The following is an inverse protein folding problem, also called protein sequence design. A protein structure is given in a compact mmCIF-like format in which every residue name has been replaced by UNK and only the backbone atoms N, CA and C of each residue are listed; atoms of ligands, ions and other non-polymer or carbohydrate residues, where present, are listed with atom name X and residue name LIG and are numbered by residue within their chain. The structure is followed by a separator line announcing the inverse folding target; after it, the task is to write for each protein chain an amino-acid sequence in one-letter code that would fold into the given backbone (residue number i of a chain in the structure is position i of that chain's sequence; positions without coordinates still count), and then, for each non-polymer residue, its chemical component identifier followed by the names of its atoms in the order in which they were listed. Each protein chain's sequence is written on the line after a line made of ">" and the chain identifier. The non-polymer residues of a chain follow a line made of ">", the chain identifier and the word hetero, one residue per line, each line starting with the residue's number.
data_IF_965909102111
#
_entry.id   IF_965909102111
#
_cell.length_a   1.000
_cell.length_b   1.000
_cell.length_c   1.000
_cell.angle_alpha   90.00
_cell.angle_beta   90.00
_cell.angle_gamma   90.00
#
_symmetry.space_group_name_H-M   'P 1'
#
loop_
_entity.id
_entity.type
_entity.pdbx_description
1 polymer ?
#
# COMPACT_ATOMS: atom_id res chain seq x y z
N UNK A 1 -0.28 -52.82 -20.75
CA UNK A 1 1.46 -53.06 -19.28
C UNK A 1 0.47 -53.93 -18.08
N UNK A 2 0.53 -55.07 -17.84
CA UNK A 2 -0.16 -55.21 -16.71
C UNK A 2 0.57 -54.99 -15.04
N UNK A 3 0.62 -54.10 -14.32
CA UNK A 3 1.68 -53.88 -13.21
C UNK A 3 0.43 -54.49 -12.07
N UNK A 4 1.26 -55.36 -11.69
CA UNK A 4 0.76 -56.23 -9.87
C UNK A 4 1.08 -54.65 -8.93
N UNK A 5 0.77 -54.74 -7.69
CA UNK A 5 0.82 -53.90 -6.64
C UNK A 5 0.44 -54.97 -5.50
N UNK A 6 0.97 -54.49 -4.15
CA UNK A 6 0.45 -55.10 -3.00
C UNK A 6 -0.65 -54.28 -2.45
N UNK A 7 -2.38 -54.92 -1.71
CA UNK A 7 -2.97 -53.73 -1.48
C UNK A 7 -2.53 -52.64 -0.47
N UNK A 8 -1.45 -52.78 0.27
CA UNK A 8 -1.06 -51.61 1.19
C UNK A 8 -0.22 -51.02 0.38
N UNK A 9 0.73 -51.18 -0.62
CA UNK A 9 1.31 -50.34 -1.12
C UNK A 9 0.57 -49.45 -2.31
N UNK A 10 -0.25 -49.87 -2.89
CA UNK A 10 -1.03 -48.75 -3.87
C UNK A 10 -1.46 -48.05 -3.48
N UNK A 11 -0.93 -47.02 -3.84
CA UNK A 11 -1.58 -45.68 -2.92
C UNK A 11 -1.78 -44.27 -4.16
N UNK A 12 -2.64 -43.38 -3.54
CA UNK A 12 -2.47 -42.18 -4.71
C UNK A 12 -1.23 -41.48 -4.46
N UNK A 13 -0.83 -41.30 -5.87
CA UNK A 13 0.44 -40.68 -5.91
C UNK A 13 0.38 -39.33 -5.57
N UNK A 14 -0.58 -38.61 -5.14
CA UNK A 14 -0.73 -37.28 -4.52
C UNK A 14 -0.95 -37.11 -3.17
N UNK A 15 -1.92 -38.09 -2.57
CA UNK A 15 -2.58 -37.77 -1.50
C UNK A 15 -2.08 -38.86 -0.26
N UNK A 16 -1.27 -40.39 -1.14
CA UNK A 16 -0.87 -41.59 -0.58
C UNK A 16 -1.74 -42.32 0.17
N UNK A 17 -3.21 -42.25 -0.34
CA UNK A 17 -4.68 -42.88 0.11
C UNK A 17 -4.69 -44.01 -0.25
N UNK A 18 -4.72 -45.14 0.47
CA UNK A 18 -4.99 -46.69 -0.10
C UNK A 18 -5.75 -46.75 -1.04
N UNK A 19 -5.89 -47.29 -2.52
CA UNK A 19 -6.51 -47.30 -3.52
C UNK A 19 -7.64 -48.70 -3.91
N UNK A 20 -7.09 -49.45 -3.00
CA UNK A 20 -7.04 -51.26 -3.05
C UNK A 20 -8.54 -51.62 -2.99
N UNK A 21 -9.18 -50.62 -2.24
CA UNK A 21 -10.70 -50.88 -1.66
C UNK A 21 -11.24 -49.96 -1.92
N UNK A 22 -10.96 -48.39 -2.32
CA UNK A 22 -11.38 -47.41 -3.06
C UNK A 22 -12.17 -47.21 -4.91
N UNK A 23 -11.18 -48.05 -5.25
CA UNK A 23 -10.60 -47.82 -6.30
C UNK A 23 -9.89 -46.29 -6.98
N UNK A 24 -9.37 -46.60 -8.31
CA UNK A 24 -8.56 -45.59 -8.53
C UNK A 24 -8.67 -45.16 -10.06
N UNK A 25 -8.14 -44.21 -11.01
CA UNK A 25 -7.97 -43.83 -11.78
C UNK A 25 -6.87 -43.79 -12.78
N UNK A 26 -6.32 -43.94 -13.64
CA UNK A 26 -4.70 -43.39 -14.33
C UNK A 26 -4.96 -42.76 -15.00
N UNK A 27 -3.67 -42.03 -14.77
CA UNK A 27 -3.65 -40.23 -15.31
C UNK A 27 -2.28 -40.28 -15.56
N UNK A 28 -1.66 -40.17 -16.97
CA UNK A 28 -0.04 -40.10 -17.42
C UNK A 28 0.49 -41.14 -16.83
N UNK A 29 -0.24 -42.42 -16.36
CA UNK A 29 1.09 -43.54 -15.89
C UNK A 29 0.76 -43.40 -14.60
N UNK A 30 0.39 -42.81 -13.81
CA UNK A 30 0.18 -42.39 -12.33
C UNK A 30 -1.73 -42.65 -12.14
N UNK A 31 -1.64 -43.88 -10.52
CA UNK A 31 -2.61 -44.07 -10.11
C UNK A 31 -2.81 -43.09 -9.09
N UNK A 32 -4.28 -42.16 -9.46
CA UNK A 32 -4.70 -41.42 -8.39
C UNK A 32 -6.18 -41.99 -7.97
N UNK A 33 -6.23 -41.18 -6.82
CA UNK A 33 -7.62 -41.09 -6.17
C UNK A 33 -8.46 -40.49 -7.11
N UNK A 34 -10.13 -40.71 -7.05
CA UNK A 34 -11.02 -39.65 -7.39
C UNK A 34 -10.83 -38.74 -7.63
N UNK A 35 -11.20 -38.04 -6.22
CA UNK A 35 -10.75 -36.79 -5.83
C UNK A 35 -9.01 -35.79 -6.66
N UNK A 36 -8.12 -36.85 -6.60
CA UNK A 36 -6.67 -36.33 -6.88
C UNK A 36 -7.21 -36.27 -8.68
N UNK A 37 -7.42 -37.28 -9.06
CA UNK A 37 -7.79 -37.13 -10.52
C UNK A 37 -8.62 -35.86 -10.88
N UNK A 38 -9.28 -35.35 -10.07
CA UNK A 38 -10.10 -34.44 -10.70
C UNK A 38 -9.58 -33.57 -10.75
N UNK A 39 -8.68 -32.92 -9.54
CA UNK A 39 -7.89 -32.14 -9.16
C UNK A 39 -7.22 -31.65 -10.37
N UNK A 40 -6.35 -33.04 -10.61
CA UNK A 40 -5.07 -33.02 -11.53
C UNK A 40 -5.83 -32.44 -13.32
N UNK A 41 -6.85 -33.05 -13.08
CA UNK A 41 -8.07 -32.83 -14.51
C UNK A 41 -8.32 -31.79 -15.40
N UNK A 42 -8.68 -30.60 -13.45
CA UNK A 42 -8.88 -29.69 -13.53
C UNK A 42 -7.70 -28.06 -13.98
N UNK A 43 -6.49 -29.06 -13.07
CA UNK A 43 -5.60 -28.04 -13.29
C UNK A 43 -4.76 -28.10 -14.55
N UNK A 44 -4.97 -29.24 -15.20
CA UNK A 44 -4.69 -29.12 -17.17
C UNK A 44 -5.67 -29.04 -17.84
N UNK A 45 -6.58 -27.94 -17.61
CA UNK A 45 -7.82 -26.83 -17.68
C UNK A 45 -7.83 -25.54 -17.20
N UNK A 46 -6.66 -25.29 -17.01
CA UNK A 46 -5.81 -24.09 -16.78
C UNK A 46 -6.60 -24.09 -15.48
N UNK A 47 -6.98 -24.48 -14.51
CA UNK A 47 -8.12 -23.89 -13.29
C UNK A 47 -7.15 -23.80 -12.20
N UNK A 48 -7.55 -22.81 -11.27
CA UNK A 48 -6.70 -23.10 -10.08
C UNK A 48 -7.42 -23.53 -8.53
N UNK A 49 -6.78 -24.16 -7.93
CA UNK A 49 -7.44 -24.93 -7.01
C UNK A 49 -6.62 -24.19 -5.79
N UNK A 50 -7.61 -23.45 -4.77
CA UNK A 50 -7.35 -22.63 -3.46
C UNK A 50 -6.61 -23.64 -2.04
N UNK A 51 -4.92 -23.20 -2.16
CA UNK A 51 -5.08 -24.31 -0.92
C UNK A 51 -5.28 -23.99 0.42
N UNK A 52 -5.95 -22.94 0.79
CA UNK A 52 -6.90 -23.07 2.48
C UNK A 52 -7.82 -23.77 1.81
N UNK A 53 -9.04 -24.05 1.02
CA UNK A 53 -10.51 -24.15 1.15
C UNK A 53 -10.91 -25.43 0.18
N UNK A 54 -9.25 -25.51 -0.78
CA UNK A 54 -9.66 -26.93 -1.89
C UNK A 54 -10.81 -26.97 -2.54
N UNK A 55 -11.53 -25.65 -2.49
CA UNK A 55 -11.96 -25.39 -3.85
C UNK A 55 -11.22 -24.99 -4.97
N UNK A 56 -12.12 -24.74 -6.43
CA UNK A 56 -12.08 -24.57 -7.67
C UNK A 56 -12.18 -22.96 -7.02
N UNK A 57 -11.08 -22.20 -8.02
CA UNK A 57 -11.25 -20.64 -7.99
C UNK A 57 -12.08 -20.75 -9.27
N UNK A 58 -13.18 -20.01 -9.48
CA UNK A 58 -13.98 -19.98 -10.75
C UNK A 58 -13.87 -18.28 -10.95
N UNK A 59 -13.25 -18.19 -12.06
CA UNK A 59 -13.18 -17.07 -12.99
C UNK A 59 -12.90 -15.87 -12.53
N UNK A 60 -12.02 -15.97 -11.15
CA UNK A 60 -11.60 -15.11 -10.60
C UNK A 60 -9.79 -14.80 -10.67
N UNK A 61 -9.40 -14.09 -10.61
CA UNK A 61 -7.72 -14.17 -10.41
C UNK A 61 -7.78 -14.58 -9.16
N UNK A 62 -6.90 -15.68 -9.43
CA UNK A 62 -6.00 -16.17 -8.00
C UNK A 62 -5.05 -16.08 -7.16
N UNK A 63 -4.93 -14.94 -6.12
CA UNK A 63 -3.78 -14.64 -4.96
C UNK A 63 -2.80 -15.83 -5.68
N UNK A 64 -1.35 -15.58 -5.65
CA UNK A 64 -0.22 -16.44 -5.21
C UNK A 64 0.29 -16.15 -4.33
N UNK A 65 0.48 -17.04 -2.87
CA UNK A 65 1.19 -16.56 -1.89
C UNK A 65 2.26 -17.69 -1.21
N UNK A 66 3.59 -17.46 -1.19
CA UNK A 66 4.28 -18.40 -0.80
C UNK A 66 4.21 -19.82 -1.85
N UNK A 67 3.78 -19.53 -2.96
CA UNK A 67 4.58 -20.25 -4.62
C UNK A 67 2.61 -20.88 -4.54
N UNK A 68 1.77 -20.72 -3.30
CA UNK A 68 0.55 -21.39 -3.39
C UNK A 68 -0.34 -20.77 -4.23
N UNK A 69 -1.30 -21.22 -4.51
CA UNK A 69 -3.09 -20.36 -5.00
C UNK A 69 -3.78 -20.07 -4.26
N UNK A 70 -4.26 -18.98 -3.84
CA UNK A 70 -5.58 -19.29 -2.76
C UNK A 70 -6.78 -17.78 -3.88
N UNK A 71 -8.19 -18.12 -3.10
CA UNK A 71 -8.62 -16.96 -2.56
C UNK A 71 -8.43 -15.81 -2.24
N UNK A 72 -8.91 -14.58 -3.05
CA UNK A 72 -8.55 -13.25 -2.43
C UNK A 72 -8.78 -13.06 -1.09
N UNK A 73 -10.30 -13.82 -0.81
CA UNK A 73 -11.01 -13.03 0.28
C UNK A 73 -10.75 -14.11 1.65
N UNK A 74 -9.23 -15.21 1.78
CA UNK A 74 -9.05 -15.67 2.50
C UNK A 74 -8.18 -14.80 3.27
N UNK A 75 -7.66 -13.44 2.31
CA UNK A 75 -6.41 -12.71 2.97
C UNK A 75 -7.21 -11.46 3.39
N UNK A 76 -7.05 -10.80 4.42
CA UNK A 76 -6.94 -9.13 4.57
C UNK A 76 -5.31 -8.31 5.04
N UNK A 77 -5.45 -7.05 4.23
CA UNK A 77 -4.55 -6.47 4.04
C UNK A 77 -3.67 -6.02 5.15
N UNK A 78 -2.55 -6.30 5.53
CA UNK A 78 -1.39 -6.07 6.46
C UNK A 78 -1.98 -4.56 7.37
N UNK A 79 -1.93 -3.39 6.34
CA UNK A 79 -2.17 -2.35 6.82
C UNK A 79 -3.30 -1.44 7.07
N UNK A 80 -4.45 -1.84 6.42
CA UNK A 80 -6.03 -1.61 6.73
C UNK A 80 -7.09 -2.48 6.78
N UNK A 81 -6.20 -4.12 7.21
CA UNK A 81 -7.18 -5.26 7.37
C UNK A 81 -8.76 -5.15 6.66
N UNK A 82 -8.73 -4.78 5.43
CA UNK A 82 -9.86 -5.09 4.57
C UNK A 82 -9.56 -6.16 3.89
N UNK A 83 -10.48 -6.89 3.53
CA UNK A 83 -10.26 -8.32 2.19
C UNK A 83 -9.66 -7.91 1.44
N UNK A 84 -8.88 -8.80 0.65
CA UNK A 84 -7.84 -8.41 -0.19
C UNK A 84 -8.84 -9.13 -1.82
N UNK A 85 -8.19 -8.33 -3.02
CA UNK A 85 -8.92 -8.57 -3.82
C UNK A 85 -7.45 -9.10 -4.65
N UNK A 86 -8.07 -9.55 -5.85
CA UNK A 86 -7.19 -9.94 -6.88
C UNK A 86 -5.60 -9.22 -7.44
N UNK A 87 -6.20 -7.82 -6.80
CA UNK A 87 -4.60 -6.89 -7.09
C UNK A 87 -3.78 -6.79 -6.05
N UNK A 88 -3.63 -7.62 -5.22
CA UNK A 88 -3.27 -7.36 -3.89
C UNK A 88 -1.91 -7.86 -3.96
N UNK A 89 -0.87 -7.57 -3.42
CA UNK A 89 0.86 -7.52 -3.53
C UNK A 89 1.48 -7.91 -2.31
N UNK A 90 1.97 -8.78 -2.26
CA UNK A 90 3.02 -9.05 -1.53
C UNK A 90 4.36 -8.30 -1.00
N UNK A 91 4.39 -7.93 -0.20
CA UNK A 91 6.15 -7.26 0.02
C UNK A 91 6.26 -7.74 1.61
N UNK A 92 7.77 -7.86 1.47
CA UNK A 92 8.23 -8.72 2.44
C UNK A 92 7.75 -9.90 3.35
N UNK A 93 7.32 -10.84 2.73
CA UNK A 93 6.49 -11.73 2.81
C UNK A 93 5.15 -11.42 3.40
N UNK A 94 4.20 -10.03 3.83
CA UNK A 94 3.23 -9.68 4.03
C UNK A 94 2.09 -9.18 2.45
N UNK A 95 0.93 -9.60 2.94
CA UNK A 95 -0.15 -8.89 1.66
C UNK A 95 -0.84 -7.77 1.74
N UNK A 96 -0.88 -6.84 1.23
CA UNK A 96 -1.23 -5.86 0.63
C UNK A 96 -2.20 -5.37 -0.29
N UNK A 97 -3.29 -4.91 -0.01
CA UNK A 97 -4.13 -4.25 -1.23
C UNK A 97 -3.50 -3.32 -2.32
N UNK A 98 -3.67 -2.89 -3.38
CA UNK A 98 -3.34 -2.03 -4.27
C UNK A 98 -3.27 -0.54 -3.43
N UNK A 99 -4.47 -0.22 -3.00
CA UNK A 99 -4.15 1.29 -2.36
C UNK A 99 -2.87 1.14 -1.11
N UNK A 100 -3.31 0.30 -0.72
CA UNK A 100 -2.28 0.12 0.47
C UNK A 100 -0.71 0.41 0.03
N UNK A 101 -0.63 -0.25 -1.03
CA UNK A 101 0.67 -0.54 -1.53
C UNK A 101 1.01 0.45 -2.50
N UNK A 102 0.28 0.88 -2.78
CA UNK A 102 0.97 2.45 -4.01
C UNK A 102 0.90 3.30 -2.73
N UNK A 103 0.31 3.47 -1.91
CA UNK A 103 0.74 3.92 -0.93
C UNK A 103 1.60 4.11 0.26
N UNK A 104 2.70 2.93 -0.17
CA UNK A 104 3.71 3.26 0.90
C UNK A 104 4.91 3.63 -0.17
N UNK A 105 5.22 4.88 0.88
CA UNK A 105 6.48 5.73 0.79
C UNK A 105 5.57 7.08 0.64
N UNK A 106 4.61 7.46 0.54
CA UNK A 106 3.19 8.09 0.53
C UNK A 106 3.61 8.77 1.84
N UNK A 107 4.05 10.05 2.51
CA UNK A 107 3.55 10.84 3.87
C UNK A 107 2.56 10.22 4.50
N UNK A 108 2.33 9.99 5.49
CA UNK A 108 0.73 10.31 6.06
C UNK A 108 1.04 11.98 6.77
N UNK A 109 -0.50 12.21 6.63
CA UNK A 109 -0.38 14.04 7.11
C UNK A 109 -1.11 13.61 8.62
N UNK A 110 -0.52 14.31 9.80
CA UNK A 110 -0.44 14.00 11.35
C UNK A 110 -1.75 14.39 11.72
N UNK A 111 -2.51 15.56 10.88
CA UNK A 111 -3.64 16.24 11.22
C UNK A 111 -4.87 15.31 10.70
N UNK A 112 -4.88 14.97 9.62
CA UNK A 112 -6.19 14.32 8.81
C UNK A 112 -5.89 12.62 8.67
N UNK A 113 -5.17 12.39 8.95
CA UNK A 113 -4.32 10.88 8.42
C UNK A 113 -4.54 10.15 7.28
N UNK A 114 -4.39 10.78 6.06
CA UNK A 114 -4.49 10.45 4.53
C UNK A 114 -3.21 10.43 4.26
N UNK A 115 -3.26 9.83 3.44
CA UNK A 115 -1.60 10.16 2.38
C UNK A 115 -1.82 11.16 1.80
N UNK A 116 -0.57 12.11 1.72
CA UNK A 116 -0.31 13.16 0.70
C UNK A 116 0.19 12.88 -0.29
N UNK A 117 -0.50 12.97 -1.70
CA UNK A 117 -0.04 13.04 -2.85
C UNK A 117 0.47 14.03 -3.39
N UNK A 118 0.50 14.85 -3.00
CA UNK A 118 1.04 16.55 -3.24
C UNK A 118 2.26 17.49 -2.43
N UNK A 119 1.97 18.21 -2.38
CA UNK A 119 3.70 19.25 -1.98
C UNK A 119 3.38 18.57 -0.40
N UNK A 120 4.41 19.07 0.53
CA UNK A 120 4.21 17.72 2.16
C UNK A 120 5.06 19.02 2.35
N UNK A 121 4.42 19.70 3.85
CA UNK A 121 4.79 20.48 4.43
C UNK A 121 5.50 19.70 5.76
N UNK A 122 6.67 19.71 6.07
CA UNK A 122 7.17 18.92 7.62
C UNK A 122 7.36 19.57 8.53
N UNK A 123 7.08 19.72 9.86
CA UNK A 123 6.99 20.03 11.10
C UNK A 123 6.82 19.41 11.98
N UNK A 124 7.57 19.32 13.13
CA UNK A 124 7.97 18.71 14.34
C UNK A 124 7.80 17.08 14.38
N UNK A 125 8.54 16.82 13.20
CA UNK A 125 8.77 15.52 12.71
C UNK A 125 8.06 15.07 12.15
N UNK A 126 6.26 15.31 12.00
CA UNK A 126 5.46 14.96 11.18
C UNK A 126 5.10 15.38 9.79
N UNK A 127 4.41 14.88 8.93
CA UNK A 127 4.25 15.58 7.68
C UNK A 127 2.95 16.31 7.50
N UNK A 128 2.48 16.96 6.14
CA UNK A 128 1.31 18.16 7.02
C UNK A 128 0.74 18.25 4.76
N UNK A 129 -0.25 18.28 5.10
CA UNK A 129 -0.95 18.60 3.51
C UNK A 129 -0.70 20.40 3.81
N UNK A 130 -0.45 21.20 2.75
CA UNK A 130 -0.34 22.59 2.47
C UNK A 130 -1.34 23.25 3.08
N UNK A 131 -2.74 22.64 2.82
CA UNK A 131 -4.20 23.42 3.18
C UNK A 131 -4.13 23.40 4.39
N UNK A 132 -4.00 22.15 5.43
CA UNK A 132 -4.19 21.72 6.53
C UNK A 132 -3.08 22.21 7.48
N UNK A 133 -2.49 22.62 7.45
CA UNK A 133 -1.45 23.69 8.23
C UNK A 133 -2.42 24.43 9.24
N UNK A 134 -2.38 24.45 10.55
CA UNK A 134 -3.43 24.45 11.64
C UNK A 134 -3.34 25.78 11.21
N UNK A 135 -4.67 27.07 11.35
CA UNK A 135 -4.14 28.37 11.49
C UNK A 135 -3.41 28.91 12.56
N UNK A 136 -3.53 28.00 13.75
CA UNK A 136 -2.95 27.84 14.99
C UNK A 136 -1.25 27.81 14.09
N UNK A 137 -0.80 27.22 13.40
CA UNK A 137 0.88 27.31 13.17
C UNK A 137 0.74 28.04 12.01
N UNK A 138 -0.36 28.88 11.35
CA UNK A 138 -0.25 30.11 10.49
C UNK A 138 0.52 31.17 11.35
N UNK A 139 0.04 31.01 12.62
CA UNK A 139 0.01 32.45 13.57
C UNK A 139 1.41 32.13 14.36
N UNK A 140 1.73 31.55 14.36
CA UNK A 140 3.15 31.09 15.31
C UNK A 140 3.88 31.08 14.05
N UNK A 141 4.53 30.97 12.91
CA UNK A 141 5.06 31.11 11.37
C UNK A 141 4.84 32.57 11.58
N UNK A 142 3.57 32.99 11.29
CA UNK A 142 3.55 34.93 11.25
C UNK A 142 4.14 34.96 12.21
N UNK A 143 4.27 34.99 13.44
CA UNK A 143 4.61 35.57 14.92
C UNK A 143 6.51 35.52 14.48
N UNK A 144 6.71 34.22 14.14
CA UNK A 144 8.14 33.97 13.91
C UNK A 144 8.77 34.88 12.95
N UNK A 145 7.87 34.82 11.62
CA UNK A 145 8.11 35.67 11.04
C UNK A 145 8.20 37.70 11.18
N UNK A 146 7.04 37.50 11.96
CA UNK A 146 7.06 39.26 12.61
C UNK A 146 8.59 39.52 13.81
N UNK A 147 8.92 38.29 14.10
CA UNK A 147 9.83 38.52 15.17
C UNK A 147 11.26 38.71 13.89
N UNK A 148 11.24 37.71 13.29
CA UNK A 148 12.48 38.27 12.36
C UNK A 148 12.72 39.15 11.28
N UNK A 149 11.09 39.39 10.96
CA UNK A 149 11.07 40.94 10.57
C UNK A 149 11.37 42.55 11.47
N UNK A 150 10.94 42.17 12.86
CA UNK A 150 11.32 43.18 13.64
C UNK A 150 12.81 43.01 13.95
N UNK A 151 13.24 41.63 14.27
CA UNK A 151 14.97 41.60 13.92
C UNK A 151 15.91 42.05 13.11
N UNK A 152 15.33 42.25 11.47
CA UNK A 152 15.54 42.64 10.82
C UNK A 152 15.67 44.25 10.58
N UNK A 153 14.48 44.74 11.11
CA UNK A 153 13.76 46.03 11.08
C UNK A 153 14.78 46.93 12.29
N UNK A 154 15.20 46.39 13.16
CA UNK A 154 16.06 46.95 14.73
C UNK A 154 16.82 47.32 14.12
N UNK A 155 18.03 46.41 12.75
CA UNK A 155 19.04 46.54 12.12
C UNK A 155 19.57 47.90 11.34
N UNK A 156 18.25 48.70 10.71
CA UNK A 156 18.50 49.44 9.68
C UNK A 156 17.56 50.70 10.05
N UNK A 157 18.68 51.82 10.40
CA UNK A 157 18.77 52.88 10.44
C UNK A 157 16.85 53.64 10.45
N UNK A 158 16.90 54.25 12.12
CA UNK A 158 15.90 55.05 12.20
C UNK A 158 15.31 56.21 11.53
N UNK A 159 15.30 56.58 10.02
CA UNK A 159 15.09 57.60 9.48
C UNK A 159 14.17 57.05 8.38
N UNK A 160 13.53 55.99 7.83
CA UNK A 160 12.51 55.37 6.81
C UNK A 160 11.41 55.19 6.99
N UNK A 161 11.21 54.91 7.88
CA UNK A 161 9.88 54.09 8.70
C UNK A 161 8.63 54.31 8.41
N UNK A 162 8.36 55.95 8.34
CA UNK A 162 6.93 56.31 8.19
C UNK A 162 5.81 56.22 7.07
N UNK A 163 6.04 56.20 5.92
CA UNK A 163 5.78 55.91 4.57
C UNK A 163 4.68 54.80 3.86
N UNK A 164 4.81 53.27 4.68
CA UNK A 164 4.33 51.89 4.03
C UNK A 164 3.09 52.04 4.94
N UNK A 165 2.62 52.47 6.09
CA UNK A 165 1.54 52.32 6.95
C UNK A 165 0.25 52.72 6.38
N UNK A 166 0.34 53.19 5.22
CA UNK A 166 -1.24 53.88 4.60
C UNK A 166 -1.79 53.41 3.26
N UNK A 167 -1.97 52.46 3.26
CA UNK A 167 -2.90 51.81 2.73
C UNK A 167 -3.25 50.45 2.24
N UNK A 168 -4.38 49.68 2.78
CA UNK A 168 -4.81 48.30 2.85
C UNK A 168 -4.97 47.81 1.57
N UNK A 169 -3.91 47.04 1.13
CA UNK A 169 -4.26 46.03 0.38
C UNK A 169 -4.01 44.40 0.69
N UNK A 170 -4.92 43.21 1.11
CA UNK A 170 -4.26 42.31 1.69
C UNK A 170 -3.10 41.28 0.60
N UNK A 171 -3.33 41.92 -0.74
CA UNK A 171 -2.87 41.13 -2.32
C UNK A 171 -1.28 41.42 -2.05
N UNK A 172 -0.57 42.15 -1.83
CA UNK A 172 0.35 42.64 -1.42
C UNK A 172 1.75 41.78 -1.15
N UNK A 173 0.82 41.85 0.53
CA UNK A 173 1.94 41.21 1.05
C UNK A 173 2.05 39.72 0.88
N UNK A 174 1.23 39.46 0.01
CA UNK A 174 0.93 37.61 -0.20
C UNK A 174 1.77 37.69 -1.43
N UNK A 175 2.23 38.22 -2.35
CA UNK A 175 2.62 38.56 -3.79
C UNK A 175 4.17 38.82 -3.34
N UNK A 176 4.09 39.82 -1.75
CA UNK A 176 6.00 39.78 -1.46
C UNK A 176 6.18 38.23 -1.17
N UNK A 177 5.57 37.44 -0.08
CA UNK A 177 6.30 36.45 0.35
C UNK A 177 6.03 35.27 -0.74
N UNK A 178 5.56 35.61 -1.91
CA UNK A 178 5.49 34.59 -3.01
C UNK A 178 7.03 34.82 -3.85
N UNK A 179 7.06 36.03 -3.67
CA UNK A 179 8.39 36.40 -4.44
C UNK A 179 9.64 36.21 -3.39
N UNK A 180 9.57 36.14 -2.32
CA UNK A 180 10.42 36.07 -0.99
C UNK A 180 10.79 34.13 -1.33
N UNK A 181 9.82 33.66 -1.45
CA UNK A 181 9.82 32.04 -1.15
C UNK A 181 10.01 31.20 -2.54
N UNK A 182 9.92 32.18 -3.73
CA UNK A 182 10.38 32.15 -4.73
C UNK A 182 12.12 31.93 -5.17
N UNK A 183 13.01 32.87 -4.22
CA UNK A 183 14.00 32.91 -5.05
C UNK A 183 15.31 32.57 -3.59
N UNK A 184 14.94 32.32 -2.48
CA UNK A 184 15.37 31.83 -1.27
C UNK A 184 14.88 30.27 -1.31
N UNK A 185 13.86 29.42 -1.92
CA UNK A 185 13.78 27.65 -2.03
C UNK A 185 15.29 27.43 -3.08
N UNK A 186 16.05 27.93 -2.48
CA UNK A 186 17.24 26.63 -2.46
C UNK A 186 17.91 26.50 -1.52
N UNK A 187 17.61 26.31 0.06
CA UNK A 187 18.82 26.22 1.11
C UNK A 187 17.75 25.60 2.11
N UNK A 188 17.55 24.13 2.42
CA UNK A 188 17.85 23.80 3.95
C UNK A 188 18.16 22.46 3.39
N UNK A 189 19.83 22.05 3.64
CA UNK A 189 20.51 20.92 3.62
C UNK A 189 20.43 20.35 5.02
#
# INVERSE_FOLDING_TARGET
>A
MNANWHPDCFRCEICNKRLADVGFLRNGGRALCRECNEIEKEAGSGRYVCHKCKAIIEEGGHIKYQGDSFHPYHFKCARCSNELTIDAREVNGELYCLRCHDTMGIPICGACHRPIEERVVTALGKNWHVEVVPLDLFCLLIQILFRVILEVVKCSDQSQLCAVMSRSDHVSLIQLLYCYIHDDIVMIA
#
